data_IF_805009505300
#
_entry.id   IF_805009505300
#
_cell.length_a   1.000
_cell.length_b   1.000
_cell.length_c   1.000
_cell.angle_alpha   90.00
_cell.angle_beta   90.00
_cell.angle_gamma   90.00
#
_symmetry.space_group_name_H-M   'P 1'
#
loop_
_entity.id
_entity.type
_entity.pdbx_description
1 polymer ?
#
# COMPACT_ATOMS: atom_id res chain seq x y z
N UNK A 1 -11.31 -24.69 9.71
CA UNK A 1 -10.04 -24.70 10.43
C UNK A 1 -8.44 -24.69 8.90
N UNK A 2 -9.16 -24.02 7.91
CA UNK A 2 -8.22 -23.42 7.18
C UNK A 2 -7.52 -21.94 7.38
N UNK A 3 -8.24 -21.29 8.26
CA UNK A 3 -7.18 -20.27 9.03
C UNK A 3 -6.65 -20.36 9.28
N UNK A 4 -6.04 -20.71 10.52
CA UNK A 4 -4.94 -20.93 11.60
C UNK A 4 -3.78 -21.00 10.10
N UNK A 5 -3.83 -22.13 9.79
CA UNK A 5 -3.08 -23.00 8.46
C UNK A 5 -2.16 -22.33 7.65
N UNK A 6 -3.31 -21.25 7.39
CA UNK A 6 -2.98 -20.00 5.99
C UNK A 6 -2.05 -19.06 6.56
N UNK A 7 -2.40 -19.00 7.71
CA UNK A 7 -1.63 -17.91 8.56
C UNK A 7 -0.24 -18.16 8.93
N UNK A 8 -0.54 -19.67 9.55
CA UNK A 8 1.23 -20.32 9.80
C UNK A 8 1.81 -20.40 8.39
N UNK A 9 1.51 -20.45 7.24
CA UNK A 9 1.81 -20.94 6.38
C UNK A 9 2.68 -19.48 5.67
N UNK A 10 2.08 -18.18 6.03
CA UNK A 10 2.11 -16.92 5.06
C UNK A 10 3.31 -16.72 6.04
N UNK A 11 3.13 -16.84 7.92
CA UNK A 11 4.33 -16.02 8.31
C UNK A 11 5.85 -17.32 8.70
N UNK A 12 5.45 -18.24 8.42
CA UNK A 12 6.40 -19.37 8.16
C UNK A 12 7.15 -18.82 6.89
N UNK A 13 6.73 -18.61 6.06
CA UNK A 13 7.21 -18.48 4.61
C UNK A 13 8.14 -16.71 4.52
N UNK A 14 7.11 -15.69 5.14
CA UNK A 14 8.02 -14.54 5.26
C UNK A 14 9.37 -14.65 6.31
N UNK A 15 9.55 -15.36 7.80
CA UNK A 15 10.53 -15.78 8.32
C UNK A 15 11.57 -16.40 7.80
N UNK A 16 11.34 -17.47 6.61
CA UNK A 16 12.06 -18.27 6.67
C UNK A 16 13.12 -17.34 5.03
N UNK A 17 11.78 -16.16 4.05
CA UNK A 17 12.26 -15.58 2.97
C UNK A 17 13.28 -14.53 3.73
N UNK A 18 13.15 -13.86 5.15
CA UNK A 18 14.27 -12.93 5.65
C UNK A 18 15.38 -13.51 5.88
N UNK A 19 15.74 -14.92 5.68
CA UNK A 19 17.24 -15.63 6.01
C UNK A 19 17.79 -15.35 4.87
N UNK A 20 17.58 -15.58 3.71
CA UNK A 20 18.25 -15.63 2.60
C UNK A 20 18.49 -14.18 2.03
N UNK A 21 19.54 -13.66 1.56
CA UNK A 21 20.19 -11.84 1.32
C UNK A 21 19.14 -11.90 -0.08
N UNK A 22 18.67 -12.59 -1.21
CA UNK A 22 18.30 -12.29 -2.15
C UNK A 22 16.78 -12.08 -2.35
N UNK A 23 16.86 -12.69 -1.14
CA UNK A 23 15.07 -12.39 -1.45
C UNK A 23 14.64 -11.70 -0.08
N UNK A 24 14.97 -10.87 0.58
CA UNK A 24 14.68 -10.13 1.54
C UNK A 24 13.89 -8.84 1.48
N UNK A 25 13.93 -8.72 -0.16
CA UNK A 25 12.92 -7.71 -0.49
C UNK A 25 11.64 -7.73 -0.94
N UNK A 26 11.14 -9.01 -1.42
CA UNK A 26 10.16 -9.79 -1.40
C UNK A 26 9.32 -10.25 0.45
N UNK A 27 9.79 -10.03 1.53
CA UNK A 27 9.87 -10.36 2.78
C UNK A 27 8.52 -9.15 3.30
N UNK A 28 8.80 -7.91 2.21
CA UNK A 28 7.62 -6.59 2.46
C UNK A 28 6.31 -7.26 2.68
N UNK A 29 6.39 -7.70 1.02
CA UNK A 29 5.00 -8.34 0.26
C UNK A 29 4.51 -9.39 1.04
N UNK A 30 5.12 -10.62 1.21
CA UNK A 30 4.76 -11.73 2.15
C UNK A 30 3.94 -11.32 3.12
N UNK A 31 4.97 -10.19 4.65
CA UNK A 31 4.21 -9.50 5.35
C UNK A 31 2.88 -9.06 5.35
N UNK A 32 2.78 -8.48 4.11
CA UNK A 32 1.62 -7.65 4.17
C UNK A 32 0.44 -8.71 3.37
N UNK A 33 0.56 -10.03 3.34
CA UNK A 33 -0.15 -10.71 2.71
C UNK A 33 -0.45 -11.59 4.03
N UNK A 34 0.42 -12.10 5.03
CA UNK A 34 0.38 -12.82 6.17
C UNK A 34 -0.94 -11.85 6.88
N UNK A 35 -0.87 -10.15 7.11
CA UNK A 35 -1.30 -9.28 8.00
C UNK A 35 -2.77 -9.81 7.31
N UNK A 36 -2.94 -9.39 6.20
CA UNK A 36 -4.36 -9.45 5.53
C UNK A 36 -5.41 -10.93 5.64
N UNK A 37 -4.19 -11.58 5.58
CA UNK A 37 -5.01 -13.07 6.22
C UNK A 37 -5.27 -13.68 7.58
N UNK A 38 -4.06 -12.70 8.67
CA UNK A 38 -5.24 -12.32 9.99
C UNK A 38 -6.00 -11.49 9.97
N UNK A 39 -6.36 -10.39 9.17
CA UNK A 39 -7.58 -9.44 9.36
C UNK A 39 -8.78 -10.09 8.87
N UNK A 40 -8.42 -10.88 7.90
CA UNK A 40 -9.97 -11.42 7.26
C UNK A 40 -10.56 -12.33 7.74
N UNK A 41 -9.45 -13.46 8.58
CA UNK A 41 -10.08 -15.03 9.30
C UNK A 41 -10.49 -14.59 11.02
N UNK A 42 -9.70 -13.73 11.59
CA UNK A 42 -10.25 -13.12 13.09
C UNK A 42 -10.28 -11.47 12.62
N UNK A 43 -11.21 -11.03 12.19
CA UNK A 43 -11.80 -9.56 12.03
C UNK A 43 -12.02 -8.98 13.24
N UNK A 44 -12.42 -9.42 14.53
CA UNK A 44 -12.85 -9.23 15.93
C UNK A 44 -11.42 -8.52 16.95
N UNK A 45 -10.16 -9.18 16.43
CA UNK A 45 -8.81 -8.47 16.96
C UNK A 45 -8.89 -6.56 16.32
N UNK A 46 -9.13 -6.44 15.45
CA UNK A 46 -8.70 -5.48 14.50
C UNK A 46 -10.01 -4.56 14.48
N UNK A 47 -11.52 -5.00 14.75
CA UNK A 47 -12.46 -3.98 14.99
C UNK A 47 -12.70 -2.99 16.34
N UNK A 48 -12.63 -4.00 17.23
CA UNK A 48 -12.96 -2.93 18.29
C UNK A 48 -11.56 -3.55 19.56
N UNK A 49 -11.53 -2.96 20.62
CA UNK A 49 -10.59 -2.88 21.77
C UNK A 49 -11.58 -2.39 23.00
N UNK A 50 -12.01 -3.57 23.46
CA UNK A 50 -13.45 -2.88 24.53
C UNK A 50 -13.60 -1.53 23.75
N UNK A 51 -14.66 -0.63 24.39
CA UNK A 51 -15.73 0.30 23.82
C UNK A 51 -14.51 1.21 22.56
N UNK A 52 -13.33 1.07 21.96
CA UNK A 52 -12.76 1.74 21.35
C UNK A 52 -12.82 1.29 19.84
N UNK A 53 -12.90 1.84 18.79
CA UNK A 53 -13.06 1.45 17.77
C UNK A 53 -11.83 1.61 16.73
N UNK A 54 -10.55 1.17 16.75
CA UNK A 54 -9.50 1.01 16.10
C UNK A 54 -9.58 1.64 14.31
N UNK A 55 -10.71 1.61 14.21
CA UNK A 55 -11.12 2.52 12.75
C UNK A 55 -10.46 3.62 12.67
N UNK A 56 -10.67 4.93 14.14
CA UNK A 56 -10.28 5.39 14.36
C UNK A 56 -8.49 6.25 14.20
N UNK A 57 -7.63 5.21 14.63
CA UNK A 57 -6.51 5.13 14.19
C UNK A 57 -5.85 5.01 12.60
N UNK A 58 -6.46 5.11 11.89
CA UNK A 58 -6.42 4.91 10.41
C UNK A 58 -6.11 5.79 10.08
N UNK A 59 -6.62 7.04 10.54
CA UNK A 59 -6.10 8.45 10.00
C UNK A 59 -4.76 8.95 10.59
N UNK A 60 -4.67 9.15 11.96
CA UNK A 60 -3.20 9.55 12.70
C UNK A 60 -2.14 8.21 12.06
N UNK A 61 -2.46 6.86 12.40
CA UNK A 61 -1.56 6.37 11.59
C UNK A 61 -1.05 6.86 10.21
N UNK A 62 -1.40 6.93 9.70
CA UNK A 62 -1.11 7.26 8.05
C UNK A 62 -0.91 8.99 7.75
N UNK A 63 -1.12 9.66 8.92
CA UNK A 63 0.10 10.93 9.32
C UNK A 63 0.73 10.80 9.94
N UNK A 64 0.87 9.86 10.66
CA UNK A 64 2.73 9.35 11.35
C UNK A 64 3.88 8.88 9.85
N UNK A 65 2.35 7.53 9.63
CA UNK A 65 3.76 7.30 8.35
C UNK A 65 3.93 7.98 6.77
N UNK A 66 3.03 9.18 6.86
CA UNK A 66 3.53 10.44 5.65
C UNK A 66 4.33 11.65 6.49
N UNK A 67 4.51 11.84 7.45
CA UNK A 67 5.35 12.51 8.55
C UNK A 67 6.98 11.93 8.28
N UNK A 68 6.90 10.33 8.59
CA UNK A 68 8.00 9.19 8.10
C UNK A 68 8.60 9.88 6.64
N UNK A 69 7.67 9.98 6.28
CA UNK A 69 8.59 9.69 4.44
C UNK A 69 8.86 11.47 4.08
N UNK A 70 8.04 12.38 4.58
CA UNK A 70 8.66 13.67 4.74
C UNK A 70 9.98 14.32 5.17
N UNK A 71 9.93 13.29 6.92
CA UNK A 71 11.31 14.13 7.36
C UNK A 71 12.74 12.79 6.89
N UNK A 72 12.48 12.04 5.91
CA UNK A 72 13.51 11.90 5.44
C UNK A 72 13.64 11.97 3.65
N UNK A 73 12.93 12.79 3.09
CA UNK A 73 13.14 14.17 2.33
C UNK A 73 14.16 15.18 1.97
N UNK A 74 15.08 14.93 1.88
CA UNK A 74 16.37 15.86 1.52
C UNK A 74 16.08 16.99 1.03
N UNK A 75 16.73 18.06 1.04
CA UNK A 75 16.85 19.25 -0.04
C UNK A 75 17.42 19.18 -1.02
N UNK A 76 18.30 17.95 -1.38
CA UNK A 76 18.79 17.41 -2.42
C UNK A 76 17.70 16.79 -3.63
N UNK A 77 16.70 16.57 -2.91
CA UNK A 77 16.03 15.57 -3.87
C UNK A 77 14.58 16.43 -4.32
N UNK A 78 14.89 17.96 -3.66
CA UNK A 78 13.99 18.95 -3.88
C UNK A 78 14.55 19.51 -4.95
N UNK A 79 16.12 19.67 -4.62
CA UNK A 79 16.87 20.34 -5.97
C UNK A 79 16.84 19.45 -7.68
N UNK A 80 16.85 18.05 -7.17
CA UNK A 80 16.65 17.29 -8.39
C UNK A 80 15.55 17.35 -9.23
N UNK A 81 14.49 17.68 -8.54
CA UNK A 81 13.14 18.16 -9.01
C UNK A 81 13.10 19.47 -10.07
N UNK A 82 14.06 20.50 -9.47
CA UNK A 82 13.87 21.76 -9.77
C UNK A 82 15.12 21.86 -11.21
N UNK A 83 15.50 21.34 -11.37
CA UNK A 83 16.70 20.93 -12.15
C UNK A 83 16.27 19.86 -13.53
N UNK A 84 15.62 19.07 -13.04
CA UNK A 84 14.75 17.62 -14.58
C UNK A 84 13.20 18.10 -14.58
N UNK A 85 12.53 19.82 -14.23
CA UNK A 85 11.36 19.69 -14.41
C UNK A 85 10.49 19.01 -15.54
N UNK A 86 10.82 19.19 -16.92
CA UNK A 86 10.29 18.15 -17.96
C UNK A 86 9.82 16.73 -18.29
N UNK A 87 11.16 16.26 -16.79
CA UNK A 87 11.07 15.02 -16.56
C UNK A 87 9.87 14.72 -15.62
N UNK A 88 9.32 15.52 -14.38
CA UNK A 88 8.92 15.54 -13.25
C UNK A 88 7.41 15.62 -14.20
N UNK A 89 7.36 16.20 -14.83
CA UNK A 89 6.00 17.06 -15.68
C UNK A 89 5.98 15.93 -16.21
N UNK A 90 6.17 15.20 -16.96
CA UNK A 90 5.99 14.19 -17.87
C UNK A 90 5.63 12.67 -16.94
N UNK A 91 6.49 12.94 -16.02
CA UNK A 91 6.20 11.55 -14.86
C UNK A 91 4.53 12.01 -14.27
N UNK A 92 4.33 12.92 -13.85
CA UNK A 92 3.10 13.34 -13.57
C UNK A 92 1.62 13.10 -14.30
N UNK A 93 2.57 13.86 -15.48
CA UNK A 93 1.13 13.52 -16.74
C UNK A 93 0.95 12.46 -17.01
N UNK A 94 1.87 11.43 -17.07
CA UNK A 94 1.96 9.48 -16.59
C UNK A 94 0.94 9.56 -15.86
N UNK A 95 2.06 9.39 -14.40
CA UNK A 95 0.55 8.97 -13.55
C UNK A 95 -0.53 9.00 -13.26
N UNK A 96 -0.94 10.49 -13.84
CA UNK A 96 -2.28 11.02 -13.51
C UNK A 96 -3.17 10.58 -14.68
N UNK A 97 -2.93 10.39 -15.75
CA UNK A 97 -3.12 9.96 -16.84
C UNK A 97 -3.42 8.08 -16.85
N UNK A 98 -2.72 7.74 -16.62
CA UNK A 98 -2.83 6.31 -17.16
C UNK A 98 -3.42 5.30 -16.13
N UNK A 99 -3.24 5.98 -14.46
CA UNK A 99 -3.24 5.07 -13.16
C UNK A 99 -4.81 5.25 -13.30
N UNK A 100 -5.50 6.22 -13.41
CA UNK A 100 -7.00 6.97 -13.43
C UNK A 100 -7.54 5.84 -15.03
N UNK A 101 -7.08 6.24 -15.59
CA UNK A 101 -8.04 5.55 -16.81
C UNK A 101 -7.95 4.02 -16.95
N UNK A 102 -6.53 3.37 -16.02
CA UNK A 102 -7.03 2.35 -15.86
C UNK A 102 -8.04 1.78 -14.91
N UNK A 103 -7.22 2.62 -13.66
CA UNK A 103 -8.33 2.28 -12.84
C UNK A 103 -10.10 2.30 -13.26
N UNK A 104 -10.29 3.08 -14.01
CA UNK A 104 -11.91 3.17 -14.56
C UNK A 104 -12.37 2.28 -15.43
N UNK A 105 -11.52 1.80 -16.57
CA UNK A 105 -11.44 1.01 -17.49
C UNK A 105 -11.78 -0.46 -16.52
N UNK A 106 -11.31 -0.41 -15.63
CA UNK A 106 -11.55 -1.90 -14.59
C UNK A 106 -12.82 -1.73 -13.89
N UNK A 107 -13.26 -0.74 -13.20
CA UNK A 107 -14.05 -0.31 -12.61
C UNK A 107 -15.67 -0.66 -13.62
N UNK A 108 -15.67 -0.14 -15.47
CA UNK A 108 -16.31 -0.27 -16.20
C UNK A 108 -16.53 -1.10 -16.73
N UNK A 109 -15.28 -2.40 -17.07
CA UNK A 109 -15.25 -3.43 -17.25
C UNK A 109 -16.06 -4.70 -16.75
N UNK A 110 -15.92 -4.77 -15.16
CA UNK A 110 -16.36 -5.70 -14.12
C UNK A 110 -17.39 -5.09 -13.71
N UNK A 111 -18.31 -4.39 -14.49
CA UNK A 111 -19.87 -4.07 -13.43
C UNK A 111 -20.02 -3.82 -12.21
N UNK A 112 -18.50 -3.70 -11.21
CA UNK A 112 -18.90 -3.26 -9.86
C UNK A 112 -19.90 -2.47 -9.49
N UNK A 113 -20.16 -2.54 -7.82
CA UNK A 113 -21.47 -1.45 -8.02
C UNK A 113 -20.41 -0.46 -7.63
N UNK A 114 -21.39 0.83 -7.61
CA UNK A 114 -20.55 2.39 -7.54
C UNK A 114 -19.54 2.78 -6.35
N UNK A 115 -19.77 1.60 -5.43
CA UNK A 115 -18.80 2.24 -3.89
C UNK A 115 -17.25 1.71 -4.47
N UNK A 116 -17.61 -0.21 -4.95
CA UNK A 116 -16.28 -0.12 -5.32
C UNK A 116 -15.82 0.27 -6.67
N UNK A 117 -16.46 0.77 -7.44
CA UNK A 117 -15.95 1.27 -9.05
C UNK A 117 -15.03 2.88 -8.31
N UNK A 118 -15.95 3.47 -7.26
CA UNK A 118 -15.07 4.33 -6.68
C UNK A 118 -13.71 4.07 -6.04
N UNK A 119 -13.70 3.02 -5.34
CA UNK A 119 -12.83 2.90 -4.73
C UNK A 119 -11.56 2.54 -5.59
N UNK A 120 -12.14 1.81 -6.80
CA UNK A 120 -10.51 1.62 -8.09
C UNK A 120 -10.00 2.88 -8.54
N UNK A 121 -10.96 4.07 -8.57
CA UNK A 121 -10.73 5.17 -9.61
C UNK A 121 -10.17 5.86 -7.96
N UNK A 122 -10.28 6.05 -7.15
CA UNK A 122 -9.86 6.49 -5.55
C UNK A 122 -8.05 6.34 -6.14
N UNK A 123 -7.89 4.47 -5.85
CA UNK A 123 -6.80 3.84 -5.67
C UNK A 123 -5.88 4.46 -7.21
N UNK A 124 -6.70 4.64 -8.75
CA UNK A 124 -5.99 4.58 -9.39
C UNK A 124 -5.58 6.01 -9.19
N UNK A 125 -6.21 6.93 -8.74
CA UNK A 125 -6.04 8.83 -8.56
C UNK A 125 -4.98 8.72 -7.80
N UNK A 126 -4.72 8.03 -6.40
CA UNK A 126 -3.88 8.28 -5.63
C UNK A 126 -2.52 8.43 -5.87
N UNK A 127 -1.38 9.23 -5.17
CA UNK A 127 -0.25 9.06 -5.32
C UNK A 127 0.63 8.41 -5.16
N UNK A 128 1.68 7.67 -5.95
CA UNK A 128 2.97 6.78 -5.63
C UNK A 128 3.07 6.44 -4.02
N UNK A 129 2.67 5.40 -3.58
CA UNK A 129 2.89 5.11 -2.17
C UNK A 129 4.63 4.74 -1.87
N UNK A 130 4.62 4.68 -0.36
CA UNK A 130 6.11 4.19 0.27
C UNK A 130 6.93 3.06 -0.56
N UNK A 131 5.60 2.32 -0.95
CA UNK A 131 6.04 0.41 -1.02
C UNK A 131 7.23 0.68 -2.17
N UNK A 132 7.08 1.56 -3.03
CA UNK A 132 8.30 1.79 -3.93
C UNK A 132 9.73 2.35 -3.99
N UNK A 133 9.44 3.11 -2.37
CA UNK A 133 11.09 3.40 -2.33
C UNK A 133 11.55 2.42 -1.28
N UNK A 134 10.98 1.12 -1.06
CA UNK A 134 11.50 -0.45 -0.54
C UNK A 134 11.73 -1.12 -1.40
N UNK A 135 11.06 -0.94 -2.21
CA UNK A 135 11.17 -2.12 -3.32
C UNK A 135 12.35 -1.99 -4.52
N UNK A 136 12.82 -0.43 -4.92
CA UNK A 136 13.49 0.30 -5.37
C UNK A 136 15.50 0.27 -5.29
#
# INVERSE_FOLDING_TARGET
MVGPALIAFFVFLAFGVRGNAVTRGFSYTIMIFAAVTISMFYPQLFRKWGEFDLQRLIVPLLQIIMFGMGSQMSFRDFAGVVKMPKGVFLGLACQFTIMPTVGFIIANTFGFPPEIAAGFILVGTAPSGLASNVMS
#
